data_IF_728638176126
#
_entry.id   IF_728638176126
#
_cell.length_a   1.000
_cell.length_b   1.000
_cell.length_c   1.000
_cell.angle_alpha   90.00
_cell.angle_beta   90.00
_cell.angle_gamma   90.00
#
_symmetry.space_group_name_H-M   'P 1'
#
loop_
_entity.id
_entity.type
_entity.pdbx_description
1 polymer ?
#
# COMPACT_ATOMS: atom_id res chain seq x y z
N UNK A 1 20.63 17.36 5.69
CA UNK A 1 19.30 16.46 6.43
C UNK A 1 18.83 15.69 5.47
N UNK A 2 18.42 14.91 5.36
CA UNK A 2 17.42 14.21 4.64
C UNK A 2 16.33 13.88 4.53
N UNK A 3 15.56 14.78 3.95
CA UNK A 3 13.80 14.39 4.22
C UNK A 3 13.51 13.57 4.33
N UNK A 4 12.84 12.97 5.66
CA UNK A 4 12.07 11.56 5.75
C UNK A 4 10.63 11.43 5.04
N UNK A 5 10.19 10.99 4.17
CA UNK A 5 9.29 10.82 3.42
C UNK A 5 8.08 9.73 3.79
N UNK A 6 7.15 11.03 4.75
CA UNK A 6 6.12 9.71 5.50
C UNK A 6 5.13 8.97 4.33
N UNK A 7 5.79 7.60 4.36
CA UNK A 7 5.15 6.79 3.66
C UNK A 7 3.77 6.25 3.40
N UNK A 8 2.81 6.52 2.87
CA UNK A 8 1.64 6.12 3.33
C UNK A 8 1.39 4.18 3.04
N UNK A 9 2.09 3.86 2.03
CA UNK A 9 1.86 2.20 1.82
C UNK A 9 3.17 1.94 2.00
N UNK A 10 3.34 0.35 2.14
CA UNK A 10 4.65 -0.51 2.59
C UNK A 10 4.64 -1.54 0.99
N UNK A 11 5.78 -1.84 1.51
CA UNK A 11 6.04 -3.34 -0.07
C UNK A 11 4.80 -4.59 1.05
N UNK A 12 4.10 -5.13 0.45
CA UNK A 12 2.89 -6.15 1.12
C UNK A 12 1.90 -5.74 1.33
N UNK A 13 1.97 -4.40 1.55
CA UNK A 13 0.10 -3.76 2.06
C UNK A 13 -0.48 -4.34 0.62
N UNK A 14 -1.70 -5.04 0.54
CA UNK A 14 -3.22 -5.02 0.22
C UNK A 14 -3.75 -4.06 0.12
N UNK A 15 -4.12 -3.71 -1.20
CA UNK A 15 -4.88 -2.64 -1.20
C UNK A 15 -6.24 -2.51 -2.36
N UNK A 16 -7.22 -1.44 -2.74
CA UNK A 16 -8.05 -1.47 -3.65
C UNK A 16 -8.09 0.33 -3.88
N UNK A 17 -8.73 0.25 -4.72
CA UNK A 17 -8.98 1.49 -5.46
C UNK A 17 -10.53 1.38 -5.32
N UNK A 18 -10.93 2.70 -4.62
CA UNK A 18 -12.35 3.47 -4.25
C UNK A 18 -13.10 3.59 -5.59
N UNK A 19 -13.10 4.15 -6.39
CA UNK A 19 -13.02 4.43 -7.80
C UNK A 19 -13.09 3.45 -8.76
N UNK A 20 -11.92 2.64 -8.65
CA UNK A 20 -11.73 1.59 -9.63
C UNK A 20 -12.14 0.21 -9.24
N UNK A 21 -12.91 0.03 -8.70
CA UNK A 21 -13.34 -1.73 -8.31
C UNK A 21 -13.09 -2.46 -9.44
N UNK A 22 -13.32 -2.51 -10.66
CA UNK A 22 -12.84 -3.52 -11.56
C UNK A 22 -11.04 -4.04 -11.71
N UNK A 23 -10.18 -2.75 -10.75
CA UNK A 23 -8.97 -3.45 -10.65
C UNK A 23 -8.78 -4.74 -9.97
N UNK A 24 -9.66 -4.67 -9.07
CA UNK A 24 -9.46 -5.41 -8.26
C UNK A 24 -8.55 -5.68 -6.79
N UNK A 25 -8.10 -6.49 -6.02
CA UNK A 25 -7.11 -6.35 -5.43
C UNK A 25 -5.59 -5.83 -5.53
N UNK A 26 -5.33 -5.35 -5.17
CA UNK A 26 -3.67 -4.49 -5.54
C UNK A 26 -2.69 -5.27 -4.43
N UNK A 27 -1.41 -5.77 -4.44
CA UNK A 27 -0.15 -5.77 -3.28
C UNK A 27 0.78 -4.65 -4.11
N UNK A 28 0.96 -4.30 -3.25
CA UNK A 28 2.55 -3.65 -3.33
C UNK A 28 3.98 -4.20 -3.60
N UNK A 29 4.65 -4.07 -4.48
CA UNK A 29 5.25 -4.93 -4.78
C UNK A 29 6.65 -4.45 -4.67
N UNK A 30 6.61 -2.76 -4.85
CA UNK A 30 7.83 -1.60 -4.73
C UNK A 30 7.34 -0.52 -4.01
N UNK A 31 8.65 0.10 -3.05
CA UNK A 31 8.60 1.35 -3.02
C UNK A 31 9.97 2.20 -3.09
N UNK A 32 9.68 3.20 -3.56
CA UNK A 32 10.90 3.93 -4.14
C UNK A 32 10.94 5.03 -3.22
N UNK A 33 11.90 5.48 -2.40
CA UNK A 33 12.15 7.19 -1.78
C UNK A 33 13.35 7.28 -2.24
N UNK A 34 13.82 9.07 -2.51
CA UNK A 34 14.74 9.81 -2.61
C UNK A 34 14.78 10.62 -1.43
N UNK A 35 16.09 10.70 -1.02
CA UNK A 35 16.79 11.19 0.29
C UNK A 35 16.87 12.91 0.11
N UNK A 36 17.00 13.15 -1.07
CA UNK A 36 17.31 14.90 -2.00
C UNK A 36 15.76 15.41 -2.24
N UNK A 37 15.86 16.64 -1.24
CA UNK A 37 14.52 17.24 -1.18
C UNK A 37 13.64 17.32 -2.65
N UNK A 38 12.32 17.60 -2.76
CA UNK A 38 11.44 17.03 -3.77
C UNK A 38 11.71 15.92 -4.89
N UNK A 39 12.82 14.75 -4.17
CA UNK A 39 12.80 13.90 -4.92
C UNK A 39 12.07 12.62 -4.83
N UNK A 40 11.88 11.89 -5.41
CA UNK A 40 10.53 10.82 -5.80
C UNK A 40 10.69 10.18 -4.22
N UNK A 41 8.84 9.93 -4.39
CA UNK A 41 8.31 9.15 -3.15
C UNK A 41 7.66 8.15 -3.90
N UNK A 42 7.39 7.04 -4.77
CA UNK A 42 6.43 5.92 -5.22
C UNK A 42 6.09 4.41 -4.71
N UNK A 43 5.00 4.05 -4.80
CA UNK A 43 4.66 2.97 -4.49
C UNK A 43 4.25 2.07 -5.59
N UNK A 44 4.91 0.64 -6.74
CA UNK A 44 4.13 -0.15 -7.45
C UNK A 44 3.21 -1.04 -7.17
N UNK A 45 2.51 -0.82 -7.56
CA UNK A 45 1.22 -1.86 -7.05
C UNK A 45 1.00 -2.75 -8.07
N UNK A 46 0.90 -4.04 -8.05
CA UNK A 46 -0.16 -4.75 -9.21
C UNK A 46 -1.23 -5.36 -8.50
N UNK A 47 -2.04 -4.78 -9.44
CA UNK A 47 -3.91 -5.25 -9.26
C UNK A 47 -4.05 -6.42 -9.89
N UNK A 48 -5.28 -6.96 -9.71
CA UNK A 48 -5.66 -8.39 -9.99
C UNK A 48 -5.79 -8.32 -11.45
N UNK A 49 -6.81 -7.28 -12.10
CA UNK A 49 -6.34 -6.61 -13.17
C UNK A 49 -5.06 -7.55 -14.48
N UNK A 50 -4.33 -7.60 -13.42
CA UNK A 50 -3.11 -7.94 -13.93
C UNK A 50 -1.88 -6.98 -14.28
N UNK A 51 -2.65 -5.71 -14.21
CA UNK A 51 -1.54 -4.23 -14.20
C UNK A 51 -1.15 -3.78 -13.22
N UNK A 52 0.59 -3.30 -13.38
CA UNK A 52 1.28 -2.66 -12.43
C UNK A 52 1.08 -0.99 -12.79
N UNK A 53 0.60 -0.65 -11.54
CA UNK A 53 0.42 1.04 -11.75
C UNK A 53 1.38 1.54 -10.69
N UNK A 54 2.23 2.59 -10.70
CA UNK A 54 2.77 3.49 -10.00
C UNK A 54 2.11 4.64 -9.42
N UNK A 55 2.34 5.38 -8.01
CA UNK A 55 2.06 5.71 -7.58
C UNK A 55 2.33 6.51 -6.65
N UNK A 56 2.23 8.27 -6.57
CA UNK A 56 2.74 8.74 -5.37
C UNK A 56 2.31 8.35 -4.05
N UNK A 57 3.59 8.07 -3.24
CA UNK A 57 3.33 7.21 -1.93
C UNK A 57 3.88 8.42 -0.84
N UNK A 58 4.04 9.62 -1.03
CA UNK A 58 4.26 10.91 -0.23
C UNK A 58 2.79 11.09 0.80
N UNK A 59 2.44 10.69 2.21
CA UNK A 59 1.53 11.25 2.76
C UNK A 59 1.39 12.54 2.56
N UNK A 60 2.35 13.41 2.79
CA UNK A 60 2.66 15.09 2.61
C UNK A 60 2.42 15.52 1.21
N UNK A 61 2.45 15.03 0.17
CA UNK A 61 2.19 15.74 -1.05
C UNK A 61 0.71 15.31 -1.63
N UNK A 62 -0.06 16.02 -1.87
CA UNK A 62 -1.31 16.10 -2.61
C UNK A 62 -1.72 14.79 -3.57
N UNK A 63 -0.58 14.71 -4.37
CA UNK A 63 -1.34 13.82 -5.19
C UNK A 63 -0.70 12.44 -4.18
N UNK A 64 -0.57 12.10 -3.55
CA UNK A 64 -0.77 11.07 -2.80
C UNK A 64 -1.67 9.98 -3.19
N UNK A 65 -1.45 8.55 -3.49
CA UNK A 65 -2.41 7.46 -3.60
C UNK A 65 -3.30 7.77 -2.65
N UNK A 66 -3.45 7.73 -1.27
CA UNK A 66 -4.26 8.04 -0.48
C UNK A 66 -5.76 8.95 -1.21
N UNK A 67 -5.20 10.07 -1.43
CA UNK A 67 -6.16 11.52 -1.78
C UNK A 67 -6.94 10.77 -3.72
N UNK A 68 -5.44 10.08 -4.05
CA UNK A 68 -6.77 9.68 -5.40
C UNK A 68 -7.16 8.32 -5.80
N UNK A 69 -7.17 7.38 -4.26
CA UNK A 69 -8.37 6.90 -4.03
C UNK A 69 -7.43 5.42 -3.27
N UNK A 70 -6.42 4.94 -3.22
CA UNK A 70 -5.98 3.58 -2.82
C UNK A 70 -5.76 3.69 -1.42
N UNK A 71 -6.95 2.44 -0.89
CA UNK A 71 -7.42 2.30 0.51
C UNK A 71 -6.21 1.49 0.76
N UNK A 72 -5.67 0.79 2.03
CA UNK A 72 -5.22 -0.67 2.89
C UNK A 72 -6.23 -1.17 2.84
N UNK A 73 -6.46 -2.37 2.00
CA UNK A 73 -7.54 -3.79 1.78
C UNK A 73 -7.39 -4.66 3.34
N UNK A 74 -8.25 -4.39 4.21
CA UNK A 74 -8.23 -5.26 5.54
C UNK A 74 -9.19 -6.48 5.49
N UNK A 75 -8.80 -7.47 4.91
CA UNK A 75 -10.05 -8.32 5.44
C UNK A 75 -9.97 -8.80 6.75
N UNK A 76 -11.34 -8.46 7.13
CA UNK A 76 -11.76 -9.01 8.56
C UNK A 76 -11.28 -10.45 9.22
N UNK A 77 -11.52 -11.31 7.90
CA UNK A 77 -11.14 -13.00 8.28
C UNK A 77 -9.94 -13.39 8.48
N UNK A 78 -9.02 -12.21 7.55
CA UNK A 78 -7.74 -12.65 7.85
C UNK A 78 -7.05 -12.39 9.32
N UNK A 79 -7.43 -11.01 10.07
CA UNK A 79 -7.28 -10.76 11.63
C UNK A 79 -7.81 -11.78 12.41
N UNK A 80 -9.35 -12.37 12.23
CA UNK A 80 -9.51 -13.75 12.98
C UNK A 80 -8.71 -14.75 12.74
N UNK A 81 -8.00 -15.02 11.81
CA UNK A 81 -7.33 -16.01 11.21
C UNK A 81 -6.29 -16.56 11.78
N UNK A 82 -5.41 -15.04 12.02
CA UNK A 82 -4.08 -14.95 12.63
C UNK A 82 -3.87 -14.42 13.74
N UNK A 83 -5.07 -14.47 14.51
CA UNK A 83 -5.54 -14.67 15.74
C UNK A 83 -5.35 -15.63 16.47
N UNK A 84 -6.74 -16.66 15.70
CA UNK A 84 -6.63 -18.22 15.42
C UNK A 84 -5.29 -18.92 15.64
N UNK A 85 -4.52 -18.70 14.73
CA UNK A 85 -3.20 -19.70 14.88
C UNK A 85 -2.26 -19.54 15.79
N UNK A 86 -2.22 -18.32 15.67
CA UNK A 86 -1.32 -17.79 17.63
C UNK A 86 -2.16 -18.59 18.94
N UNK A 87 -3.20 -18.54 18.94
CA UNK A 87 -3.65 -19.59 19.56
C UNK A 87 -3.89 -21.09 19.92
N UNK A 88 -3.70 -21.89 18.37
CA UNK A 88 -3.62 -23.06 18.51
C UNK A 88 -2.16 -23.35 18.26
N UNK A 89 -1.04 -22.59 17.96
CA UNK A 89 0.57 -23.12 18.39
C UNK A 89 1.06 -22.58 19.55
N UNK A 90 0.17 -23.04 20.76
CA UNK A 90 0.35 -23.41 22.14
C UNK A 90 0.02 -24.27 22.88
N UNK A 91 -0.29 -25.26 21.77
CA UNK A 91 -0.70 -26.49 22.19
C UNK A 91 0.52 -27.76 22.22
#
# INVERSE_FOLDING_TARGET
MSERKRLYLRVGDEVNHLRYDEWGIGVVMEVMTSSVPGGTCLARIRFQDGQLRCFNNDLDNESCCYYFGVRRYWNPSHGVNAIRSKFFLRG
#
